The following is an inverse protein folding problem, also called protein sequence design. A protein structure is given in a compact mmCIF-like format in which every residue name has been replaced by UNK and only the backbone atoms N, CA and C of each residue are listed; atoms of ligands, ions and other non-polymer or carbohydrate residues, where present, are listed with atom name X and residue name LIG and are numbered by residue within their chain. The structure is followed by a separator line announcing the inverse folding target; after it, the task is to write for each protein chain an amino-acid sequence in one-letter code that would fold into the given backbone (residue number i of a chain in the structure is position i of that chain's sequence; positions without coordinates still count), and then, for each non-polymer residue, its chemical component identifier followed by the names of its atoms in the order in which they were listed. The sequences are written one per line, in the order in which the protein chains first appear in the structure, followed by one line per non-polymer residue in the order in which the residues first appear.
data_IF_860104755751
#
_entry.id   IF_860104755751
#
_cell.length_a   1.000
_cell.length_b   1.000
_cell.length_c   1.000
_cell.angle_alpha   90.00
_cell.angle_beta   90.00
_cell.angle_gamma   90.00
#
_symmetry.space_group_name_H-M   'P 1'
#
loop_
_entity.id
_entity.type
_entity.pdbx_description
1 polymer ?
#
# COMPACT_ATOMS: atom_id res chain seq x y z
N UNK A 1 15.97 5.41 2.01
CA UNK A 1 14.49 4.20 1.18
C UNK A 1 13.69 5.02 2.40
N UNK A 2 13.70 4.75 3.54
CA UNK A 2 12.44 4.93 4.54
C UNK A 2 11.68 6.46 4.42
N UNK A 3 12.82 7.19 4.14
CA UNK A 3 12.17 8.62 4.45
C UNK A 3 11.58 8.66 2.75
N UNK A 4 11.97 8.11 1.95
CA UNK A 4 10.67 8.20 0.77
C UNK A 4 9.58 7.23 0.87
N UNK A 5 9.43 6.54 1.34
CA UNK A 5 8.36 5.39 1.77
C UNK A 5 7.38 6.57 2.61
N UNK A 6 7.66 7.58 3.75
CA UNK A 6 6.97 7.95 4.43
C UNK A 6 6.54 8.53 3.46
N UNK A 7 7.87 9.79 2.67
CA UNK A 7 7.20 10.98 1.81
C UNK A 7 5.79 10.79 1.23
N UNK A 8 5.54 9.40 0.82
CA UNK A 8 4.50 8.70 -0.12
C UNK A 8 3.39 8.19 0.44
N UNK A 9 3.51 7.71 2.01
CA UNK A 9 2.20 7.91 2.92
C UNK A 9 1.77 9.17 3.35
N UNK A 10 2.85 10.27 3.59
CA UNK A 10 2.11 11.89 3.86
C UNK A 10 1.82 12.24 2.63
N UNK A 11 2.05 11.93 1.25
CA UNK A 11 1.58 12.51 0.08
C UNK A 11 0.04 12.08 0.05
N UNK A 12 0.11 10.40 -0.04
CA UNK A 12 -1.42 9.86 0.18
C UNK A 12 -2.26 10.54 1.09
N UNK A 13 -2.20 10.64 2.36
CA UNK A 13 -2.82 11.30 3.38
C UNK A 13 -3.30 12.19 3.08
N UNK A 14 -2.39 13.25 2.58
CA UNK A 14 -3.46 14.68 2.30
C UNK A 14 -4.10 14.54 0.74
N UNK A 15 -3.78 12.91 0.28
CA UNK A 15 -4.83 13.02 -1.10
C UNK A 15 -6.37 12.55 -0.33
N UNK A 16 -6.56 11.73 0.75
CA UNK A 16 -7.40 11.27 1.62
C UNK A 16 -8.31 12.20 2.03
N UNK A 17 -7.93 13.86 2.62
CA UNK A 17 -8.10 14.11 3.18
C UNK A 17 -9.04 15.68 2.58
N UNK A 18 -9.60 16.64 2.91
CA UNK A 18 -10.05 17.83 2.23
C UNK A 18 -9.57 18.60 3.17
N UNK A 19 -8.77 19.03 1.91
CA UNK A 19 -7.55 20.23 2.58
C UNK A 19 -8.68 21.89 2.80
N UNK A 20 -8.86 22.02 3.64
CA UNK A 20 -9.36 23.59 4.05
C UNK A 20 -8.46 24.47 3.65
N UNK A 21 -8.70 25.58 2.32
CA UNK A 21 -7.87 26.67 2.66
C UNK A 21 -8.52 27.94 2.83
N UNK A 22 -7.96 28.69 3.09
CA UNK A 22 -8.60 30.23 3.59
C UNK A 22 -8.70 30.62 2.42
N UNK A 23 -9.93 31.77 2.40
CA UNK A 23 -9.67 32.23 0.89
C UNK A 23 -8.79 33.35 0.44
N UNK A 24 -8.06 33.56 1.92
CA UNK A 24 -6.56 34.77 1.99
C UNK A 24 -5.36 34.14 1.04
N UNK A 25 -5.61 32.48 1.36
CA UNK A 25 -4.55 31.53 0.96
C UNK A 25 -5.01 31.21 -0.67
N UNK A 26 -5.83 31.32 -0.90
CA UNK A 26 -6.23 30.81 -2.39
C UNK A 26 -5.67 32.46 -3.04
N UNK A 27 -6.42 33.07 -2.71
CA UNK A 27 -5.63 34.28 -3.91
C UNK A 27 -4.34 34.21 -3.73
N UNK A 28 -3.45 33.38 -3.14
CA UNK A 28 -2.31 33.68 -3.29
C UNK A 28 -1.18 32.65 -4.35
N UNK A 29 -2.40 31.87 -4.83
CA UNK A 29 -2.00 30.72 -5.60
C UNK A 29 -3.12 31.02 -7.01
N UNK A 30 -3.28 32.49 -7.44
CA UNK A 30 -3.60 32.66 -8.44
C UNK A 30 -2.73 32.99 -9.92
N UNK A 31 -1.61 32.43 -9.64
CA UNK A 31 -0.62 32.10 -10.84
C UNK A 31 -1.58 30.61 -11.93
N UNK A 32 -2.30 29.94 -11.09
CA UNK A 32 -3.04 28.60 -12.03
C UNK A 32 -3.75 29.73 -12.77
N UNK A 33 -3.52 29.13 -14.16
CA UNK A 33 -4.75 29.74 -15.58
C UNK A 33 -5.90 29.56 -15.08
N UNK A 34 -6.76 30.55 -14.89
CA UNK A 34 -8.09 30.66 -15.21
C UNK A 34 -8.89 31.24 -16.75
N UNK A 35 -9.92 30.28 -17.08
CA UNK A 35 -10.99 31.20 -18.31
C UNK A 35 -10.84 32.55 -17.62
N UNK A 36 -10.70 33.93 -18.37
CA UNK A 36 -10.91 35.09 -18.06
C UNK A 36 -12.44 35.08 -16.71
N UNK A 37 -11.79 35.72 -15.95
CA UNK A 37 -12.59 35.98 -14.92
C UNK A 37 -13.31 35.71 -13.88
N UNK A 38 -12.73 34.31 -13.47
CA UNK A 38 -12.86 34.19 -12.36
C UNK A 38 -12.26 33.46 -11.55
N UNK A 39 -12.26 34.10 -10.02
CA UNK A 39 -11.43 33.07 -8.79
C UNK A 39 -11.31 31.89 -8.53
N UNK A 40 -10.63 30.97 -8.88
CA UNK A 40 -10.43 29.67 -7.85
C UNK A 40 -11.26 29.39 -6.55
N UNK A 41 -12.27 28.80 -6.52
CA UNK A 41 -12.58 28.53 -5.23
C UNK A 41 -11.58 27.72 -5.02
N UNK A 42 -12.08 27.77 -3.39
CA UNK A 42 -11.00 26.77 -2.21
C UNK A 42 -11.01 25.58 -2.93
N UNK A 43 -11.97 25.06 -3.61
CA UNK A 43 -12.65 23.54 -4.05
C UNK A 43 -11.66 23.46 -5.58
N UNK A 44 -11.73 24.22 -6.01
CA UNK A 44 -11.18 24.01 -7.40
C UNK A 44 -9.55 23.67 -7.38
N UNK A 45 -9.13 24.84 -6.77
CA UNK A 45 -7.65 24.87 -6.03
C UNK A 45 -7.01 23.61 -5.35
N UNK A 46 -7.92 23.04 -4.44
CA UNK A 46 -7.63 21.80 -3.84
C UNK A 46 -7.72 20.63 -4.71
N UNK A 47 -8.89 20.35 -5.63
CA UNK A 47 -8.95 19.18 -7.06
C UNK A 47 -7.50 19.68 -7.44
N UNK A 48 -6.90 20.57 -7.99
CA UNK A 48 -5.67 21.10 -8.79
C UNK A 48 -4.70 20.54 -7.55
N UNK A 49 -4.58 20.77 -6.84
CA UNK A 49 -3.25 20.37 -5.89
C UNK A 49 -3.59 19.01 -5.38
N UNK A 50 -4.32 18.51 -5.65
CA UNK A 50 -4.50 16.65 -5.03
C UNK A 50 -3.92 15.97 -6.31
N UNK A 51 -4.25 16.45 -7.99
CA UNK A 51 -3.75 16.24 -9.10
C UNK A 51 -2.11 16.42 -9.42
N UNK A 52 -2.08 17.29 -8.87
CA UNK A 52 -0.48 17.56 -9.03
C UNK A 52 0.04 16.51 -8.20
N UNK A 53 -0.39 16.49 -6.93
CA UNK A 53 0.49 15.36 -5.78
C UNK A 53 0.06 13.69 -6.34
N UNK A 54 -0.48 13.35 -7.01
CA UNK A 54 -0.94 12.38 -7.40
C UNK A 54 -0.37 12.16 -8.92
N UNK A 55 0.11 12.75 -9.22
CA UNK A 55 1.04 12.81 -10.42
C UNK A 55 2.35 12.32 -9.77
N UNK A 56 2.46 13.24 -9.00
CA UNK A 56 3.54 13.16 -7.69
C UNK A 56 4.14 11.71 -7.24
N UNK A 57 2.87 11.38 -6.69
CA UNK A 57 2.75 9.79 -6.13
C UNK A 57 2.88 8.81 -6.96
N UNK A 58 2.99 9.10 -8.03
CA UNK A 58 2.93 7.84 -8.76
C UNK A 58 4.63 7.87 -9.21
N UNK A 59 5.35 9.08 -9.67
CA UNK A 59 6.68 8.99 -9.72
C UNK A 59 7.39 8.51 -8.86
N UNK A 60 7.07 8.91 -7.34
CA UNK A 60 7.66 8.69 -6.28
C UNK A 60 7.73 6.93 -5.75
N UNK A 61 6.41 6.61 -5.93
CA UNK A 61 6.45 4.92 -5.96
C UNK A 61 7.35 4.26 -6.82
N UNK A 62 7.27 5.00 -7.97
CA UNK A 62 7.74 3.63 -9.01
C UNK A 62 9.03 4.38 -9.15
N UNK A 63 10.20 5.31 -8.91
CA UNK A 63 11.40 5.30 -7.97
C UNK A 63 11.63 4.82 -6.66
N UNK A 64 10.85 4.34 -5.80
CA UNK A 64 11.06 3.94 -4.51
C UNK A 64 11.43 2.34 -4.53
N UNK A 65 10.31 1.78 -5.92
CA UNK A 65 10.34 0.42 -6.18
C UNK A 65 12.36 0.07 -6.91
N UNK A 66 12.29 1.38 -7.56
CA UNK A 66 13.79 1.27 -8.80
C UNK A 66 14.54 1.13 -7.68
N UNK A 67 14.36 2.05 -6.58
CA UNK A 67 15.68 2.09 -5.21
C UNK A 67 15.83 0.30 -4.97
N UNK A 68 14.31 0.06 -4.29
CA UNK A 68 14.60 -1.61 -3.82
C UNK A 68 14.96 -2.26 -4.52
N UNK A 69 15.22 -2.29 -5.96
CA UNK A 69 15.51 -3.13 -6.79
C UNK A 69 17.12 -2.89 -7.01
N UNK A 70 17.70 -1.72 -7.07
CA UNK A 70 19.46 -1.50 -6.58
C UNK A 70 19.69 -1.97 -5.55
N UNK A 71 19.13 -1.35 -4.24
CA UNK A 71 19.62 -2.02 -2.86
C UNK A 71 19.88 -3.11 -2.70
N UNK A 72 18.60 -4.03 -3.56
CA UNK A 72 18.67 -5.46 -3.12
C UNK A 72 19.46 -6.23 -3.92
N UNK A 73 20.36 -5.84 -4.97
CA UNK A 73 21.40 -6.45 -5.64
C UNK A 73 22.68 -6.69 -5.17
N UNK A 74 23.43 -5.58 -4.11
CA UNK A 74 25.08 -6.30 -3.80
C UNK A 74 24.42 -7.50 -2.86
N UNK A 75 23.21 -7.70 -2.22
CA UNK A 75 22.84 -8.95 -1.44
C UNK A 75 23.22 -8.20 0.38
N UNK A 76 23.56 -6.93 0.32
CA UNK A 76 24.53 -6.71 1.65
C UNK A 76 23.24 -6.55 2.85
N UNK A 77 23.77 -7.12 4.02
CA UNK A 77 22.93 -7.37 4.84
C UNK A 77 22.55 -5.69 5.64
N UNK A 78 23.77 -4.77 5.61
CA UNK A 78 23.65 -3.72 5.68
C UNK A 78 22.41 -3.15 4.80
N UNK A 79 21.24 -3.19 3.80
CA UNK A 79 20.43 -2.85 3.39
C UNK A 79 19.38 -3.79 4.17
N UNK A 80 19.46 -4.49 4.69
CA UNK A 80 18.43 -5.25 5.11
C UNK A 80 17.20 -4.74 6.02
N UNK A 81 17.46 -3.72 7.13
CA UNK A 81 17.14 -3.00 7.98
C UNK A 81 16.36 -1.74 7.22
N UNK A 82 17.20 -0.98 6.79
CA UNK A 82 16.44 -0.12 5.83
C UNK A 82 15.05 -0.49 5.08
N UNK A 83 15.76 -1.66 3.71
CA UNK A 83 14.86 -2.55 3.11
C UNK A 83 13.44 -2.95 4.27
N UNK A 84 13.31 -3.68 5.32
CA UNK A 84 12.31 -3.76 6.14
C UNK A 84 11.30 -2.83 6.92
N UNK A 85 12.93 -1.59 7.07
CA UNK A 85 11.32 -0.30 7.41
C UNK A 85 10.43 0.44 6.47
N UNK A 86 11.43 0.10 5.11
CA UNK A 86 10.50 1.06 3.94
C UNK A 86 9.46 -0.08 3.95
N UNK A 87 10.07 -1.12 3.86
CA UNK A 87 8.75 -2.11 3.13
C UNK A 87 7.65 -2.30 3.99
N UNK A 88 7.61 -2.28 5.01
CA UNK A 88 6.32 -2.10 6.15
C UNK A 88 5.81 -0.73 6.05
N UNK A 89 6.16 0.44 5.69
CA UNK A 89 5.50 1.50 5.62
C UNK A 89 4.90 1.11 4.22
N UNK A 90 5.52 0.62 3.05
CA UNK A 90 4.77 0.72 1.92
C UNK A 90 3.55 -0.58 1.89
N UNK A 91 3.65 -1.66 3.16
CA UNK A 91 2.70 -2.26 3.43
C UNK A 91 1.29 -1.65 3.82
N UNK A 92 1.48 -0.89 4.42
CA UNK A 92 0.70 0.30 5.08
C UNK A 92 -0.02 1.24 4.27
N UNK A 93 1.15 1.48 3.35
CA UNK A 93 0.57 2.23 2.00
C UNK A 93 -0.28 1.73 1.02
N UNK A 94 0.18 0.36 0.80
CA UNK A 94 -0.91 -0.44 0.07
C UNK A 94 -1.99 -1.12 0.71
N UNK A 95 -2.15 -0.90 1.96
CA UNK A 95 -3.43 -1.49 2.53
C UNK A 95 -4.42 0.13 2.76
N UNK A 96 -3.66 1.56 2.48
CA UNK A 96 -4.64 2.53 2.90
C UNK A 96 -5.45 2.69 1.33
N UNK A 97 -4.36 2.35 0.10
CA UNK A 97 -4.91 1.86 -1.46
C UNK A 97 -6.02 1.39 -1.50
N UNK A 98 -6.12 -0.10 -0.87
CA UNK A 98 -6.82 -1.01 -0.78
C UNK A 98 -8.24 -0.41 -0.25
N UNK A 99 -7.90 0.55 1.04
CA UNK A 99 -9.00 1.17 1.77
C UNK A 99 -10.00 2.05 1.49
N UNK A 100 -8.92 3.09 0.32
CA UNK A 100 -9.41 4.11 -0.53
C UNK A 100 -10.03 4.25 -1.68
N UNK A 101 -9.83 2.62 -2.27
CA UNK A 101 -10.37 1.92 -3.42
C UNK A 101 -12.31 1.42 -2.74
N UNK A 102 -12.30 0.99 -1.57
CA UNK A 102 -13.39 0.30 -0.93
C UNK A 102 -14.20 1.70 -0.51
N UNK A 103 -13.59 2.68 -0.17
CA UNK A 103 -14.48 3.91 -0.09
C UNK A 103 -15.14 4.64 -1.11
N UNK A 104 -14.30 5.24 -2.33
CA UNK A 104 -14.72 5.08 -3.55
C UNK A 104 -15.62 4.93 -4.58
N UNK A 105 -15.98 3.43 -4.52
CA UNK A 105 -16.89 2.80 -4.58
C UNK A 105 -18.33 3.04 -3.70
N UNK A 106 -18.21 2.79 -2.32
CA UNK A 106 -18.98 2.73 -1.25
C UNK A 106 -19.57 4.76 -2.04
N UNK A 107 -19.01 5.95 -1.65
CA UNK A 107 -19.33 6.83 -2.33
C UNK A 107 -19.95 7.30 -3.50
N UNK A 108 -18.90 6.55 -4.43
CA UNK A 108 -20.38 6.53 -5.80
C UNK A 108 -21.47 5.94 -5.89
N UNK A 109 -21.54 4.37 -5.04
CA UNK A 109 -22.88 3.83 -5.22
C UNK A 109 -23.69 4.56 -4.68
N UNK A 110 -23.24 5.58 -3.47
CA UNK A 110 -24.45 6.11 -2.71
C UNK A 110 -24.79 7.10 -3.16
N UNK A 111 -23.77 8.18 -3.81
CA UNK A 111 -24.05 9.16 -4.91
C UNK A 111 -24.87 8.51 -6.29
N UNK A 112 -25.29 7.49 -6.59
CA UNK A 112 -25.75 6.99 -7.71
C UNK A 112 -27.15 6.84 -7.48
N UNK A 113 -27.38 6.00 -6.10
CA UNK A 113 -28.51 5.56 -5.58
C UNK A 113 -29.48 6.78 -4.89
N UNK A 114 -29.27 7.53 -4.37
CA UNK A 114 -29.45 9.33 -4.11
C UNK A 114 -30.22 10.00 -5.47
N UNK A 115 -29.20 9.66 -6.04
CA UNK A 115 -29.54 10.19 -7.46
C UNK A 115 -30.93 9.75 -8.71
N UNK A 116 -31.26 8.29 -7.92
CA UNK A 116 -32.62 7.55 -8.38
C UNK A 116 -31.86 6.67 -9.32
N UNK A 117 -30.76 6.17 -9.34
CA UNK A 117 -29.86 5.61 -10.77
C UNK A 117 -29.64 3.68 -9.48
N UNK A 118 -29.22 2.90 -10.81
CA UNK A 118 -28.91 1.84 -10.00
C UNK A 118 -27.23 2.68 -9.46
N UNK A 119 -27.07 1.07 -8.99
CA UNK A 119 -25.46 0.95 -7.91
C UNK A 119 -24.55 0.70 -9.30
N UNK A 120 -23.66 1.67 -9.98
CA UNK A 120 -22.20 1.66 -10.48
C UNK A 120 -21.35 0.63 -10.68
N UNK A 121 -20.99 0.36 -9.12
CA UNK A 121 -19.80 -1.00 -9.15
C UNK A 121 -20.50 -2.04 -8.05
N UNK A 122 -20.21 -3.21 -8.14
CA UNK A 122 -20.44 -4.26 -7.34
C UNK A 122 -19.51 -4.69 -6.13
N UNK A 123 -19.43 -5.34 -5.50
CA UNK A 123 -18.43 -5.77 -4.23
C UNK A 123 -17.10 -6.34 -5.11
N UNK A 124 -17.63 -7.36 -5.61
CA UNK A 124 -16.45 -8.32 -6.47
C UNK A 124 -15.51 -7.51 -7.03
N UNK A 125 -15.93 -6.37 -7.77
CA UNK A 125 -15.00 -5.63 -8.98
C UNK A 125 -14.01 -5.08 -8.13
N UNK A 126 -14.70 -4.69 -6.90
CA UNK A 126 -13.64 -3.54 -6.00
C UNK A 126 -12.32 -5.18 -5.42
N UNK A 127 -12.88 -6.36 -4.52
CA UNK A 127 -12.44 -7.09 -4.62
C UNK A 127 -10.93 -7.54 -5.10
N UNK A 128 -11.42 -7.87 -6.89
CA UNK A 128 -10.53 -8.00 -7.67
C UNK A 128 -9.75 -7.23 -8.08
N UNK A 129 -10.04 -5.70 -8.02
CA UNK A 129 -9.01 -4.70 -8.09
C UNK A 129 -7.85 -5.12 -6.64
N UNK A 130 -8.11 -4.94 -5.54
CA UNK A 130 -7.16 -5.34 -3.97
C UNK A 130 -6.44 -6.12 -4.01
N UNK A 131 -7.11 -7.52 -4.97
CA UNK A 131 -6.46 -8.51 -4.85
C UNK A 131 -5.34 -8.24 -6.13
N UNK A 132 -5.00 -7.47 -7.40
CA UNK A 132 -4.22 -7.10 -7.51
C UNK A 132 -3.34 -6.27 -6.70
N UNK A 133 -3.28 -5.71 -5.93
CA UNK A 133 -2.05 -5.37 -5.58
C UNK A 133 -1.40 -5.59 -4.39
N UNK A 134 -2.12 -7.05 -3.95
CA UNK A 134 -1.58 -7.90 -3.15
C UNK A 134 -0.73 -9.10 -3.70
N UNK A 135 -1.53 -9.10 -5.25
CA UNK A 135 -0.61 -10.35 -6.44
C UNK A 135 0.56 -9.43 -6.57
N UNK A 136 0.74 -8.25 -7.07
CA UNK A 136 1.56 -7.29 -7.32
C UNK A 136 1.27 -5.51 -7.01
N UNK A 137 1.98 -4.88 -6.17
CA UNK A 137 3.63 -5.39 -6.04
C UNK A 137 3.97 -6.05 -4.61
N UNK A 138 3.02 -6.44 -3.91
CA UNK A 138 3.32 -6.78 -2.10
C UNK A 138 4.01 -8.49 -2.51
N UNK A 139 3.15 -9.53 -3.09
CA UNK A 139 3.90 -10.64 -3.31
C UNK A 139 5.30 -10.90 -4.09
N UNK A 140 5.78 -10.09 -4.94
CA UNK A 140 6.87 -9.89 -5.26
C UNK A 140 7.85 -9.17 -5.15
N UNK A 141 7.69 -8.21 -3.86
CA UNK A 141 8.62 -7.87 -3.28
C UNK A 141 9.00 -8.52 -1.93
N UNK A 142 7.87 -8.90 -1.46
CA UNK A 142 8.06 -10.05 -0.49
C UNK A 142 9.03 -11.50 -0.83
N UNK A 143 8.43 -11.69 -1.75
CA UNK A 143 9.37 -13.09 -2.19
C UNK A 143 10.84 -12.64 -2.45
N UNK A 144 11.13 -11.66 -3.06
CA UNK A 144 12.46 -10.88 -4.02
C UNK A 144 13.14 -10.91 -2.37
N UNK A 145 12.84 -10.01 -1.37
CA UNK A 145 13.40 -9.69 -0.39
C UNK A 145 13.74 -11.04 0.70
N UNK A 146 12.77 -12.09 0.67
CA UNK A 146 13.40 -13.54 1.50
C UNK A 146 14.22 -14.23 0.63
N UNK A 147 13.95 -14.03 -0.60
CA UNK A 147 15.19 -14.87 -1.53
C UNK A 147 16.39 -14.39 -1.36
N UNK A 148 17.07 -12.94 -1.69
CA UNK A 148 17.83 -12.19 -1.53
C UNK A 148 18.71 -12.60 -0.06
N UNK A 149 17.74 -12.32 0.77
CA UNK A 149 18.48 -12.48 2.42
C UNK A 149 18.51 -13.71 3.01
N UNK A 150 17.85 -14.56 2.31
CA UNK A 150 17.55 -15.83 2.87
C UNK A 150 17.37 -16.06 4.12
N UNK A 151 16.16 -15.49 4.06
CA UNK A 151 15.05 -15.68 5.68
C UNK A 151 14.54 -17.02 6.56
N UNK A 152 14.95 -17.59 5.33
CA UNK A 152 15.01 -19.57 5.55
C UNK A 152 15.63 -20.08 5.36
N UNK A 153 15.87 -21.39 5.93
CA UNK A 153 17.31 -22.08 5.04
C UNK A 153 16.68 -23.00 4.16
N UNK A 154 17.09 -23.06 3.20
CA UNK A 154 17.10 -24.07 2.20
C UNK A 154 17.93 -25.04 1.70
N UNK A 155 18.91 -25.12 3.01
CA UNK A 155 20.00 -26.21 2.34
C UNK A 155 20.10 -26.70 4.26
N UNK A 156 20.28 -28.06 4.36
CA UNK A 156 20.82 -29.34 5.56
C UNK A 156 21.98 -27.98 5.66
N UNK A 157 22.10 -27.29 6.86
CA UNK A 157 23.31 -27.26 7.54
C UNK A 157 23.57 -25.50 7.20
N UNK A 158 22.79 -24.39 6.54
CA UNK A 158 23.40 -23.50 6.61
C UNK A 158 22.39 -22.52 7.61
N UNK A 159 22.43 -21.85 8.46
CA UNK A 159 21.62 -20.92 9.32
C UNK A 159 21.37 -19.99 8.12
N UNK A 160 20.08 -19.88 8.28
CA UNK A 160 19.04 -18.67 7.75
C UNK A 160 19.25 -17.41 8.24
N UNK A 161 19.69 -16.18 7.68
CA UNK A 161 19.88 -15.01 8.41
C UNK A 161 18.29 -14.39 8.44
N UNK A 162 18.15 -14.67 10.08
CA UNK A 162 16.37 -13.48 10.45
C UNK A 162 17.01 -13.70 11.55
N UNK A 163 17.09 -11.90 11.47
CA UNK A 163 17.14 -11.42 13.02
C UNK A 163 15.82 -10.90 13.36
N UNK A 164 14.72 -11.49 12.88
CA UNK A 164 13.71 -11.54 13.57
C UNK A 164 13.36 -12.68 14.49
N UNK A 165 13.78 -13.56 15.00
CA UNK A 165 14.03 -14.86 15.15
C UNK A 165 15.60 -15.53 15.76
N UNK A 166 16.48 -15.25 15.34
CA UNK A 166 17.61 -15.40 15.79
C UNK A 166 18.94 -14.06 16.31
N UNK A 167 19.32 -14.62 17.72
CA UNK A 167 19.88 -13.33 18.63
C UNK A 167 21.42 -13.51 17.45
N UNK A 168 21.79 -14.36 17.13
CA UNK A 168 23.29 -14.17 16.22
C UNK A 168 22.89 -13.61 15.10
N UNK A 169 21.72 -13.50 14.31
CA UNK A 169 21.37 -12.90 13.35
C UNK A 169 21.19 -11.37 13.54
N UNK A 170 20.72 -11.22 15.34
CA UNK A 170 20.30 -10.20 15.05
C UNK A 170 21.49 -9.23 15.74
N UNK A 171 22.38 -10.06 16.55
CA UNK A 171 23.73 -9.52 17.03
C UNK A 171 24.51 -8.83 15.37
N UNK A 172 24.37 -9.39 14.39
CA UNK A 172 24.63 -9.12 13.22
C UNK A 172 24.42 -7.96 12.72
N UNK A 173 23.17 -8.08 12.25
CA UNK A 173 22.31 -7.01 12.05
C UNK A 173 22.32 -5.18 13.25
N UNK A 174 22.70 -5.24 14.25
CA UNK A 174 22.62 -4.37 15.12
C UNK A 174 24.38 -3.64 15.20
N UNK A 175 25.19 -4.31 14.72
CA UNK A 175 26.43 -4.17 14.15
C UNK A 175 27.11 -3.82 13.35
N UNK A 176 26.49 -4.29 11.78
CA UNK A 176 26.11 -3.64 10.57
C UNK A 176 25.56 -2.61 10.45
N UNK A 177 24.37 -2.01 10.86
CA UNK A 177 22.82 -1.39 11.17
C UNK A 177 23.16 -0.46 11.78
N UNK A 178 24.10 -0.65 13.27
CA UNK A 178 24.28 0.02 14.32
C UNK A 178 22.60 0.41 14.72
N UNK A 179 22.81 1.63 16.43
CA UNK A 179 22.23 1.31 17.25
C UNK A 179 20.20 1.48 16.72
N UNK A 180 20.08 2.27 15.50
CA UNK A 180 19.07 2.20 14.73
C UNK A 180 18.19 0.79 14.83
N UNK A 181 19.13 0.32 13.83
CA UNK A 181 18.71 -1.02 13.71
C UNK A 181 18.60 -1.78 14.77
N UNK A 182 19.21 -1.90 15.54
CA UNK A 182 19.29 -2.63 16.95
C UNK A 182 17.82 -2.53 17.50
N UNK A 183 17.31 -1.01 17.72
CA UNK A 183 16.29 -0.33 18.30
C UNK A 183 15.08 -1.10 17.27
N UNK A 184 15.17 -0.75 16.47
CA UNK A 184 13.42 -1.17 15.17
C UNK A 184 13.71 -2.58 15.13
N UNK A 185 14.27 -3.77 15.34
CA UNK A 185 14.44 -5.25 15.34
C UNK A 185 14.03 -5.24 16.62
N UNK A 186 14.45 -5.09 17.64
CA UNK A 186 14.20 -5.14 19.05
C UNK A 186 12.56 -4.59 19.23
N UNK A 187 12.65 -3.33 19.40
CA UNK A 187 11.00 -2.98 19.00
C UNK A 187 9.88 -3.83 18.42
N UNK A 188 10.64 -4.25 16.85
CA UNK A 188 9.21 -5.16 16.39
C UNK A 188 9.47 -7.18 16.81
N UNK A 189 10.78 -7.09 17.68
CA UNK A 189 10.17 -8.38 18.55
C UNK A 189 9.12 -8.28 19.52
N UNK A 190 9.87 -7.33 20.10
CA UNK A 190 8.36 -6.43 21.92
C UNK A 190 7.15 -6.52 21.23
N UNK A 191 6.52 -5.78 19.92
CA UNK A 191 5.78 -5.92 19.39
C UNK A 191 4.75 -6.99 19.07
N UNK A 192 5.48 -7.81 17.88
CA UNK A 192 4.78 -9.29 17.86
C UNK A 192 4.47 -10.02 19.07
N UNK A 193 5.49 -10.20 20.26
CA UNK A 193 5.23 -10.98 21.20
C UNK A 193 5.95 -12.48 20.81
N UNK A 194 5.79 -13.35 22.09
CA UNK A 194 6.37 -14.59 21.90
C UNK A 194 5.35 -15.56 21.03
N UNK A 195 3.97 -15.23 21.30
CA UNK A 195 3.45 -15.82 20.71
C UNK A 195 2.78 -15.39 19.29
N UNK A 196 2.99 -14.64 18.54
CA UNK A 196 2.53 -14.34 16.91
C UNK A 196 1.35 -14.36 17.07
N UNK A 197 0.38 -14.59 17.35
CA UNK A 197 -1.26 -14.91 17.58
C UNK A 197 -1.94 -13.25 17.11
N UNK A 198 -1.77 -12.43 17.85
CA UNK A 198 -2.44 -11.18 16.98
C UNK A 198 -1.99 -11.28 15.57
N UNK A 199 -0.74 -11.14 15.08
CA UNK A 199 -0.22 -11.14 13.80
C UNK A 199 -0.81 -12.71 12.99
N UNK A 200 -1.06 -13.10 13.92
CA UNK A 200 -1.68 -14.62 12.69
C UNK A 200 -3.19 -13.91 12.72
N UNK A 201 -3.76 -13.67 13.47
CA UNK A 201 -5.64 -13.20 13.81
C UNK A 201 -5.68 -12.03 12.69
N UNK A 202 -4.62 -11.29 12.67
CA UNK A 202 -5.03 -10.12 11.50
C UNK A 202 -4.76 -10.52 9.76
N UNK A 203 -4.01 -11.63 9.75
CA UNK A 203 -3.52 -11.93 8.21
C UNK A 203 -4.81 -13.49 7.90
N UNK A 204 -6.13 -13.34 8.66
CA UNK A 204 -6.89 -14.32 8.31
C UNK A 204 -7.84 -13.37 7.59
N UNK A 205 -7.78 -13.91 6.41
CA UNK A 205 -8.72 -13.26 5.26
C UNK A 205 -10.30 -13.98 5.47
N UNK A 206 -11.66 -13.77 5.55
CA UNK A 206 -11.51 -12.04 5.72
C UNK A 206 -11.46 -11.55 7.27
N UNK A 207 -10.87 -10.70 8.25
CA UNK A 207 -10.69 -11.04 9.00
C UNK A 207 -12.26 -10.74 10.07
N UNK A 208 -13.11 -10.10 8.92
CA UNK A 208 -14.85 -10.17 9.38
C UNK A 208 -15.36 -11.07 8.22
N UNK A 209 -15.99 -12.24 8.48
CA UNK A 209 -17.03 -13.29 7.22
C UNK A 209 -17.57 -11.86 6.20
N UNK A 210 -16.73 -11.88 5.25
CA UNK A 210 -17.34 -11.19 3.86
C UNK A 210 -17.99 -12.38 2.72
N UNK A 211 -19.45 -11.96 3.37
CA UNK A 211 -19.82 -12.64 1.70
C UNK A 211 -19.51 -11.54 1.22
N UNK A 212 -19.07 -12.38 -0.19
CA UNK A 212 -19.07 -11.65 -1.87
C UNK A 212 -20.61 -10.91 -2.14
N UNK A 213 -21.65 -11.69 -1.43
CA UNK A 213 -23.06 -11.26 -1.42
C UNK A 213 -23.37 -10.10 -0.77
N UNK A 214 -22.48 -9.66 -0.09
CA UNK A 214 -22.87 -8.19 0.60
C UNK A 214 -23.34 -7.36 0.12
N UNK A 215 -24.92 -7.04 -0.09
CA UNK A 215 -25.25 -5.66 -0.79
C UNK A 215 -25.13 -4.54 -0.05
N UNK A 216 -25.18 -3.42 -0.79
CA UNK A 216 -25.30 -2.11 -0.60
C UNK A 216 -26.77 -1.68 0.11
N UNK A 217 -26.82 -1.12 1.26
CA UNK A 217 -26.03 -0.44 1.65
C UNK A 217 -24.59 -1.63 2.54
N UNK A 218 -23.12 -1.57 2.45
CA UNK A 218 -22.61 -2.43 3.59
C UNK A 218 -22.95 -1.89 4.93
N UNK A 219 -23.00 -2.43 5.72
CA UNK A 219 -23.89 -2.18 6.66
C UNK A 219 -22.37 -2.03 8.04
N UNK A 220 -21.14 -1.91 7.60
CA UNK A 220 -19.99 -1.70 8.50
C UNK A 220 -18.91 -1.05 7.64
N UNK A 221 -17.99 -0.19 8.45
CA UNK A 221 -17.24 0.30 8.13
C UNK A 221 -15.99 -0.60 7.75
N UNK A 222 -15.51 -0.88 6.30
CA UNK A 222 -14.57 -1.60 5.93
C UNK A 222 -13.32 -1.43 6.16
N UNK A 223 -12.87 0.06 6.48
CA UNK A 223 -11.73 0.03 6.75
C UNK A 223 -10.93 -1.04 7.86
N UNK A 224 -12.04 -1.33 8.45
CA UNK A 224 -11.92 -2.66 9.54
C UNK A 224 -10.70 -3.48 9.03
N UNK A 225 -11.23 -3.78 7.45
CA UNK A 225 -10.51 -5.44 6.64
C UNK A 225 -9.04 -4.74 6.93
N UNK A 226 -8.53 -3.58 6.70
CA UNK A 226 -7.37 -3.07 5.61
C UNK A 226 -6.54 -2.35 7.17
N UNK A 227 -6.79 -3.29 8.13
CA UNK A 227 -5.64 -2.77 9.55
C UNK A 227 -4.31 -3.71 9.61
N UNK A 228 -3.36 -3.62 9.06
CA UNK A 228 -2.17 -3.70 9.09
C UNK A 228 -2.27 -5.77 8.89
N UNK A 229 -3.14 -5.86 7.87
CA UNK A 229 -3.34 -7.32 7.32
C UNK A 229 -1.84 -7.48 6.42
N UNK A 230 -1.27 -6.96 5.21
CA UNK A 230 -0.18 -7.10 4.48
C UNK A 230 1.09 -7.03 5.25
N UNK A 231 1.51 -5.89 6.13
CA UNK A 231 2.60 -5.63 7.15
C UNK A 231 2.45 -6.95 8.24
N UNK A 232 1.24 -7.45 8.84
CA UNK A 232 1.35 -8.36 9.23
C UNK A 232 1.61 -9.85 8.57
N UNK A 233 1.17 -10.30 7.29
CA UNK A 233 1.30 -11.29 6.48
C UNK A 233 2.89 -11.12 6.55
N UNK A 234 3.30 -10.03 5.94
CA UNK A 234 4.98 -10.07 5.80
C UNK A 234 5.86 -10.37 7.08
N UNK A 235 5.63 -9.74 7.98
CA UNK A 235 6.00 -10.47 9.62
C UNK A 235 5.86 -11.57 9.65
N UNK A 236 4.58 -12.28 9.25
CA UNK A 236 4.60 -13.82 9.76
C UNK A 236 5.06 -14.38 8.58
N UNK A 237 5.48 -14.04 7.33
CA UNK A 237 6.49 -14.97 6.81
C UNK A 237 7.66 -14.81 6.52
N UNK A 238 8.35 -14.34 7.87
CA UNK A 238 9.42 -14.51 8.68
C UNK A 238 9.28 -15.92 10.00
N UNK A 239 8.01 -16.40 10.16
CA UNK A 239 8.14 -17.30 10.59
C UNK A 239 7.88 -18.47 9.93
N UNK A 240 6.84 -18.53 9.00
CA UNK A 240 6.64 -19.83 8.26
C UNK A 240 6.31 -19.16 6.67
N UNK A 241 7.31 -20.27 5.71
CA UNK A 241 7.47 -19.73 4.27
C UNK A 241 5.70 -19.98 3.75
N UNK A 242 5.31 -20.79 4.25
CA UNK A 242 3.83 -20.52 3.73
C UNK A 242 3.28 -19.29 3.19
N UNK A 243 2.76 -18.26 4.38
CA UNK A 243 2.95 -16.67 3.73
C UNK A 243 3.18 -16.44 2.57
N UNK A 244 4.61 -16.76 1.90
CA UNK A 244 5.45 -16.75 1.00
C UNK A 244 4.72 -17.53 -0.46
N UNK A 245 4.67 -18.21 -0.14
CA UNK A 245 4.60 -19.40 -1.04
C UNK A 245 2.67 -19.67 -1.13
N UNK A 246 2.08 -19.85 0.07
CA UNK A 246 0.78 -20.50 -0.26
C UNK A 246 -0.59 -19.97 -0.96
N UNK A 247 0.21 -18.51 -1.26
CA UNK A 247 -0.91 -17.97 -2.50
C UNK A 247 -0.52 -17.86 -3.87
N UNK A 248 0.19 -18.51 -4.22
CA UNK A 248 0.90 -18.67 -5.31
C UNK A 248 -0.25 -19.46 -6.50
N UNK A 249 -0.82 -18.57 -7.34
CA UNK A 249 -1.46 -19.52 -8.56
C UNK A 249 -0.42 -20.22 -9.18
N UNK A 250 -0.96 -21.84 -9.24
CA UNK A 250 0.34 -22.65 -10.18
C UNK A 250 0.83 -21.70 -11.09
N UNK A 251 1.60 -22.21 -11.20
CA UNK A 251 2.66 -21.85 -12.80
C UNK A 251 1.71 -21.71 -13.99
N UNK A 252 1.39 -20.68 -14.58
CA UNK A 252 0.51 -20.50 -15.86
C UNK A 252 0.33 -19.37 -15.90
N UNK A 253 1.01 -18.13 -15.78
CA UNK A 253 -0.04 -16.57 -15.77
C UNK A 253 1.30 -16.29 -16.83
N UNK A 254 1.37 -16.36 -18.30
CA UNK A 254 1.55 -15.19 -19.21
C UNK A 254 1.97 -13.62 -18.51
N UNK A 255 2.62 -13.46 -19.06
CA UNK A 255 3.54 -11.74 -18.96
C UNK A 255 2.54 -10.85 -19.40
N UNK A 256 2.05 -9.78 -18.93
CA UNK A 256 1.56 -8.32 -19.48
C UNK A 256 -0.04 -8.22 -19.28
N UNK A 257 -0.40 -7.26 -19.20
CA UNK A 257 0.65 -5.43 -19.46
C UNK A 257 -0.17 -4.95 -18.18
N UNK A 258 1.23 -4.00 -17.80
CA UNK A 258 0.82 -2.81 -17.32
C UNK A 258 0.27 -1.33 -17.83
N UNK A 259 -0.22 -2.09 -19.03
CA UNK A 259 -1.08 -1.00 -19.92
C UNK A 259 -2.49 -0.69 -19.05
N UNK A 260 -2.88 -2.01 -19.57
CA UNK A 260 -4.60 -2.34 -18.61
C UNK A 260 -4.62 -1.80 -16.74
N UNK A 261 -4.23 -1.74 -16.89
CA UNK A 261 -4.17 -0.93 -15.28
C UNK A 261 -3.45 0.39 -15.12
N UNK A 262 -3.23 0.87 -15.74
CA UNK A 262 -2.59 2.41 -16.40
C UNK A 262 -3.79 3.05 -17.34
N UNK A 263 -4.11 2.14 -17.96
CA UNK A 263 -5.95 2.44 -18.88
C UNK A 263 -6.59 2.72 -18.01
N UNK A 264 -7.24 1.77 -16.87
CA UNK A 264 -8.25 1.84 -16.03
C UNK A 264 -7.72 2.80 -15.37
N UNK A 265 -7.24 3.42 -14.41
CA UNK A 265 -6.85 4.12 -13.59
C UNK A 265 -7.02 5.55 -14.63
N UNK A 266 -6.29 5.54 -15.71
CA UNK A 266 -6.57 7.03 -16.55
C UNK A 266 -8.21 6.57 -17.36
N UNK A 267 -8.67 5.62 -17.55
CA UNK A 267 -10.45 5.30 -17.76
C UNK A 267 -11.06 6.42 -16.57
N UNK A 268 -11.08 5.94 -15.68
CA UNK A 268 -11.35 6.08 -14.22
C UNK A 268 -11.05 8.13 -14.37
N UNK A 269 -9.74 8.50 -14.09
CA UNK A 269 -9.19 10.02 -14.09
C UNK A 269 -10.32 10.68 -15.51
N UNK A 270 -10.56 9.96 -16.89
CA UNK A 270 -11.06 10.34 -17.53
C UNK A 270 -13.11 10.36 -17.18
N UNK A 271 -13.34 9.41 -17.01
CA UNK A 271 -14.78 9.60 -16.87
C UNK A 271 -14.99 10.44 -15.12
N UNK A 272 -13.86 10.81 -14.69
CA UNK A 272 -14.01 11.98 -13.41
C UNK A 272 -13.34 13.25 -13.90
N UNK A 273 -13.10 13.31 -15.41
CA UNK A 273 -12.88 14.76 -15.92
C UNK A 273 -14.96 14.95 -16.86
N UNK A 274 -15.09 13.94 -17.31
CA UNK A 274 -16.57 13.96 -18.02
C UNK A 274 -17.65 14.76 -17.34
N UNK A 275 -17.78 14.33 -16.21
CA UNK A 275 -18.69 14.84 -15.12
C UNK A 275 -18.53 16.55 -15.16
N UNK A 276 -17.00 17.27 -15.48
CA UNK A 276 -17.09 18.36 -15.43
C UNK A 276 -18.03 19.56 -16.23
N UNK A 277 -18.19 18.82 -17.38
CA UNK A 277 -18.44 18.92 -18.90
C UNK A 277 -20.35 18.83 -18.68
N UNK A 278 -20.89 18.51 -18.07
CA UNK A 278 -22.65 18.74 -17.78
C UNK A 278 -22.65 19.34 -16.03
#
# INVERSE_FOLDING_TARGET
MVKKALSICTAHYVLMHQLLFRNKDALRCSTLSMPEGKHPTAVVLNRQLKALIDEQLAREVSDLFRIFNTSLKPRSKLEWTPCLAAFLVVCLFMEDMERATDMFVLSKNEISIRAGKQRLYTRKQVLEVNEQVEKMPFQQFMWQFHHIYQTHSKEHGSKAFNPLLDDASLATAATDGGVAAAELIGGLRGLVGPDWKELHDLVKDPILPMSETEEHPWPRNLAVNYCGRLAARFLMSFKSEEYIFGVMPKQGCVPLPSAAVREWVNSQQRDMMDLSAA
#
